data_IF_876177962072
#
_entry.id   IF_876177962072
#
_cell.length_a   1.000
_cell.length_b   1.000
_cell.length_c   1.000
_cell.angle_alpha   90.00
_cell.angle_beta   90.00
_cell.angle_gamma   90.00
#
_symmetry.space_group_name_H-M   'P 1'
#
loop_
_entity.id
_entity.type
_entity.pdbx_description
1 polymer ?
#
# COMPACT_ATOMS: atom_id res chain seq x y z
N UNK A 1 -15.62 -6.95 -11.30
CA UNK A 1 -15.10 -6.68 -12.59
C UNK A 1 -13.97 -5.97 -13.08
N UNK A 2 -13.33 -5.45 -14.12
CA UNK A 2 -12.38 -5.14 -14.31
C UNK A 2 -12.24 -3.77 -14.22
N UNK A 3 -13.37 -3.24 -14.17
CA UNK A 3 -13.95 -1.86 -14.07
C UNK A 3 -13.75 -1.18 -12.64
N UNK A 4 -14.02 -2.32 -11.64
CA UNK A 4 -13.90 -1.91 -10.55
C UNK A 4 -13.03 -2.11 -9.62
N UNK A 5 -12.04 -2.63 -9.74
CA UNK A 5 -11.17 -2.96 -9.36
C UNK A 5 -9.66 -3.54 -10.11
N UNK A 6 -8.50 -2.31 -9.63
CA UNK A 6 -6.96 -2.98 -10.45
C UNK A 6 -6.86 -4.37 -10.51
N UNK A 7 -7.45 -5.44 -9.94
CA UNK A 7 -7.05 -6.58 -9.68
C UNK A 7 -8.57 -7.79 -10.30
N UNK A 8 -9.00 -6.85 -11.29
CA UNK A 8 -10.74 -7.57 -11.46
C UNK A 8 -10.33 -7.73 -12.98
N UNK A 9 -11.28 -9.28 -13.17
CA UNK A 9 -11.16 -9.83 -14.54
C UNK A 9 -10.18 -11.23 -14.53
N UNK A 10 -10.41 -12.17 -15.90
CA UNK A 10 -9.44 -13.01 -16.05
C UNK A 10 -10.39 -14.20 -15.59
N UNK A 11 -10.39 -15.42 -16.39
CA UNK A 11 -10.85 -16.64 -16.63
C UNK A 11 -10.69 -17.04 -15.06
N UNK A 12 -11.72 -17.67 -14.49
CA UNK A 12 -11.47 -18.13 -13.25
C UNK A 12 -10.62 -17.21 -12.51
N UNK A 13 -9.69 -17.86 -11.04
CA UNK A 13 -9.22 -17.30 -10.65
C UNK A 13 -7.54 -16.94 -10.65
N UNK A 14 -7.74 -15.87 -10.53
CA UNK A 14 -6.53 -14.79 -11.53
C UNK A 14 -6.02 -14.30 -10.18
N UNK A 15 -3.97 -14.20 -10.27
CA UNK A 15 -3.61 -13.51 -9.52
C UNK A 15 -3.25 -11.84 -9.76
N UNK A 16 -2.45 -10.89 -9.23
CA UNK A 16 -3.03 -9.22 -9.03
C UNK A 16 -2.37 -9.24 -10.40
N UNK A 17 -1.65 -9.60 -11.39
CA UNK A 17 -1.28 -9.04 -12.61
C UNK A 17 0.06 -8.37 -12.74
N UNK A 18 0.02 -7.16 -11.96
CA UNK A 18 0.94 -6.23 -11.54
C UNK A 18 1.62 -6.54 -10.49
N UNK A 19 3.31 -5.74 -10.54
CA UNK A 19 4.21 -6.13 -10.14
C UNK A 19 4.25 -5.52 -8.48
N UNK A 20 3.27 -4.70 -8.46
CA UNK A 20 2.63 -3.46 -7.21
C UNK A 20 1.42 -3.90 -7.11
N UNK A 21 1.08 -4.39 -5.50
CA UNK A 21 -0.43 -4.13 -4.81
C UNK A 21 -1.22 -2.80 -5.49
N UNK A 22 -2.26 -2.71 -5.77
CA UNK A 22 -2.87 -1.52 -5.91
C UNK A 22 -4.40 -1.24 -5.13
N UNK A 23 -4.69 0.33 -4.51
CA UNK A 23 -5.98 0.16 -3.89
C UNK A 23 -6.99 -0.14 -5.15
N UNK A 24 -8.56 0.18 -5.31
CA UNK A 24 -9.43 0.45 -5.77
C UNK A 24 -9.13 1.18 -6.46
N UNK A 25 -8.58 2.47 -6.24
CA UNK A 25 -8.30 3.64 -6.42
C UNK A 25 -6.90 3.65 -7.01
N UNK A 26 -6.43 2.79 -7.63
CA UNK A 26 -5.19 2.52 -8.46
C UNK A 26 -3.77 3.26 -7.64
N UNK A 27 -3.89 3.93 -6.12
CA UNK A 27 -2.91 3.97 -5.33
C UNK A 27 -2.25 2.36 -5.04
N UNK A 28 -0.37 2.67 -4.89
CA UNK A 28 0.14 1.29 -4.86
C UNK A 28 -0.19 1.11 -3.04
N UNK A 29 -0.38 -0.18 -2.68
CA UNK A 29 -0.59 -0.44 -1.57
C UNK A 29 0.46 -1.85 -1.25
N UNK A 30 0.54 -2.11 0.14
CA UNK A 30 1.70 -3.23 0.73
C UNK A 30 2.13 -2.61 1.50
N UNK A 31 3.19 -3.64 2.10
CA UNK A 31 4.14 -3.93 3.17
C UNK A 31 5.01 -2.43 2.97
N UNK A 32 5.25 -1.79 3.61
CA UNK A 32 5.86 -0.41 3.88
C UNK A 32 5.59 0.78 3.11
N UNK A 33 4.73 0.60 2.38
CA UNK A 33 3.66 1.87 1.86
C UNK A 33 3.54 2.84 2.99
N UNK A 34 4.61 3.76 3.01
CA UNK A 34 3.87 4.97 3.79
C UNK A 34 2.93 6.00 3.31
N UNK A 35 1.63 6.10 3.51
CA UNK A 35 0.49 7.28 3.47
C UNK A 35 0.83 9.17 3.66
N UNK A 36 1.72 8.77 4.64
CA UNK A 36 1.56 10.17 4.87
C UNK A 36 3.00 11.30 4.42
N UNK A 37 2.45 12.50 4.32
CA UNK A 37 2.88 13.22 3.45
C UNK A 37 4.14 14.07 4.36
N UNK A 38 5.66 13.84 4.24
CA UNK A 38 6.59 14.69 4.26
C UNK A 38 6.98 15.75 5.31
N UNK A 39 5.46 16.60 4.75
CA UNK A 39 5.84 17.90 5.12
C UNK A 39 4.64 18.13 5.75
N UNK A 40 3.23 17.39 6.65
CA UNK A 40 2.07 17.54 7.38
C UNK A 40 2.12 18.10 8.35
N UNK A 41 1.74 19.45 8.56
CA UNK A 41 2.11 20.19 9.54
C UNK A 41 1.78 19.39 11.19
N UNK A 42 1.66 18.50 11.43
CA UNK A 42 1.27 17.73 12.34
C UNK A 42 2.91 16.91 13.07
N UNK A 43 3.83 16.54 12.38
CA UNK A 43 5.10 16.26 12.06
C UNK A 43 5.65 16.49 13.41
N UNK A 44 5.18 17.93 13.39
CA UNK A 44 6.43 18.38 14.57
C UNK A 44 5.87 18.03 15.91
N UNK A 45 4.70 17.76 15.92
CA UNK A 45 4.24 17.17 17.60
C UNK A 45 4.58 15.78 17.65
N UNK A 46 4.99 15.08 16.75
CA UNK A 46 5.31 13.38 16.89
C UNK A 46 6.67 12.90 17.69
N UNK A 47 6.71 12.50 18.73
CA UNK A 47 7.78 11.99 19.05
C UNK A 47 8.15 10.53 19.50
N UNK A 48 7.40 9.80 18.68
CA UNK A 48 8.18 8.69 18.26
C UNK A 48 7.36 8.00 16.76
N UNK A 49 7.46 7.19 15.94
CA UNK A 49 6.59 6.69 14.99
C UNK A 49 6.81 5.08 15.45
N UNK A 50 5.35 4.75 14.96
CA UNK A 50 5.06 3.11 14.83
C UNK A 50 6.17 2.41 14.07
N UNK A 51 6.84 1.47 14.65
CA UNK A 51 7.48 -0.02 13.74
C UNK A 51 6.54 -0.21 12.63
N UNK A 52 7.07 0.21 11.54
CA UNK A 52 5.86 -0.68 10.25
C UNK A 52 7.21 -1.53 9.33
N UNK A 53 6.71 -2.79 9.57
CA UNK A 53 7.57 -3.59 8.68
C UNK A 53 7.82 -5.11 10.40
N UNK A 54 8.59 -5.90 9.47
CA UNK A 54 8.96 -7.26 10.19
C UNK A 54 10.42 -6.54 10.40
N UNK A 55 11.08 -6.38 11.68
CA UNK A 55 11.74 -6.51 12.37
C UNK A 55 13.24 -7.48 11.04
N UNK A 56 13.97 -6.66 10.51
CA UNK A 56 15.16 -7.32 9.97
C UNK A 56 15.69 -8.67 11.48
N UNK A 57 15.26 -9.82 11.37
CA UNK A 57 15.95 -10.58 11.91
C UNK A 57 17.65 -10.84 11.21
N UNK A 58 18.51 -10.13 11.54
CA UNK A 58 19.68 -10.83 10.72
C UNK A 58 19.94 -8.93 10.69
#
# INVERSE_FOLDING_TARGET
NPVDHPHGGGEGRQGRGLRRAKSKWGKPTGKGQKTRTPKKYSNVFIVSRRKVGKKRKG
#
